data_IF_343522539323
#
_entry.id   IF_343522539323
#
_cell.length_a   1.000
_cell.length_b   1.000
_cell.length_c   1.000
_cell.angle_alpha   90.00
_cell.angle_beta   90.00
_cell.angle_gamma   90.00
#
_symmetry.space_group_name_H-M   'P 1'
#
loop_
_entity.id
_entity.type
_entity.pdbx_description
1 polymer ?
#
# COMPACT_ATOMS: atom_id res chain seq x y z
N UNK A 1 -4.26 14.73 -44.24
CA UNK A 1 -4.78 15.41 -45.29
C UNK A 1 -5.13 14.62 -46.62
N UNK A 2 -4.79 13.85 -47.42
CA UNK A 2 -4.45 13.22 -48.97
C UNK A 2 -5.49 11.58 -48.76
N UNK A 3 -5.90 11.46 -47.76
CA UNK A 3 -6.96 10.20 -48.17
C UNK A 3 -8.63 10.12 -47.37
N UNK A 4 -9.02 11.52 -46.57
CA UNK A 4 -10.65 11.56 -46.01
C UNK A 4 -11.16 12.49 -46.68
N UNK A 5 -10.69 13.19 -47.41
CA UNK A 5 -11.38 14.03 -48.92
C UNK A 5 -12.62 13.19 -49.28
N UNK A 6 -12.70 12.02 -49.71
CA UNK A 6 -13.79 11.37 -50.73
C UNK A 6 -15.15 11.21 -50.10
N UNK A 7 -15.50 10.95 -49.01
CA UNK A 7 -16.56 11.37 -48.51
C UNK A 7 -17.49 12.39 -48.61
N UNK A 8 -17.29 13.08 -47.90
CA UNK A 8 -17.79 14.90 -48.57
C UNK A 8 -18.23 15.06 -49.44
N UNK A 9 -17.07 14.87 -50.47
CA UNK A 9 -17.24 15.17 -52.01
C UNK A 9 -18.57 13.92 -52.39
N UNK A 10 -19.23 12.88 -51.81
CA UNK A 10 -19.87 12.45 -52.62
C UNK A 10 -21.23 12.72 -52.85
N UNK A 11 -21.81 13.55 -51.52
CA UNK A 11 -22.75 14.23 -50.96
C UNK A 11 -23.22 15.60 -51.16
N UNK A 12 -22.37 16.06 -51.81
CA UNK A 12 -22.53 17.63 -52.39
C UNK A 12 -21.46 18.36 -53.68
N UNK A 13 -22.45 18.83 -54.38
CA UNK A 13 -22.04 19.37 -55.55
C UNK A 13 -20.54 20.61 -55.77
N UNK A 14 -19.71 20.74 -56.77
CA UNK A 14 -18.91 21.90 -56.21
C UNK A 14 -20.10 23.00 -56.28
N UNK A 15 -21.38 23.16 -56.89
CA UNK A 15 -22.19 24.52 -56.55
C UNK A 15 -22.38 24.84 -55.20
N UNK A 16 -22.33 23.57 -54.21
CA UNK A 16 -22.53 24.21 -52.90
C UNK A 16 -21.14 24.21 -52.08
N UNK A 17 -19.96 24.76 -52.63
CA UNK A 17 -19.15 25.25 -51.85
C UNK A 17 -18.94 26.24 -51.08
N UNK A 18 -19.23 27.34 -51.69
CA UNK A 18 -19.45 28.16 -51.41
C UNK A 18 -20.40 28.77 -50.08
N UNK A 19 -21.72 27.66 -50.11
CA UNK A 19 -22.36 27.98 -49.35
C UNK A 19 -21.61 26.99 -48.11
N UNK A 20 -21.37 25.99 -48.24
CA UNK A 20 -20.11 25.07 -47.10
C UNK A 20 -19.19 26.11 -46.97
N UNK A 21 -18.41 26.95 -47.22
CA UNK A 21 -17.54 27.80 -46.82
C UNK A 21 -18.16 29.13 -46.04
N UNK A 22 -19.31 29.52 -46.53
CA UNK A 22 -20.00 31.19 -45.40
C UNK A 22 -20.48 29.75 -44.44
N UNK A 23 -21.28 28.90 -44.17
CA UNK A 23 -21.63 28.18 -43.01
C UNK A 23 -20.87 28.10 -42.05
N UNK A 24 -19.42 27.70 -42.50
CA UNK A 24 -18.39 26.98 -41.61
C UNK A 24 -17.83 28.27 -41.02
N UNK A 25 -18.19 29.65 -41.66
CA UNK A 25 -17.72 30.58 -40.92
C UNK A 25 -18.95 31.30 -39.84
N UNK A 26 -19.92 30.93 -40.08
CA UNK A 26 -20.56 31.30 -38.92
C UNK A 26 -20.47 29.99 -38.03
N UNK A 27 -20.43 28.91 -38.11
CA UNK A 27 -19.58 28.33 -37.04
C UNK A 27 -18.65 28.86 -36.14
N UNK A 28 -17.58 29.16 -37.17
CA UNK A 28 -16.36 29.56 -36.04
C UNK A 28 -16.90 31.68 -35.65
N UNK A 29 -18.13 32.00 -35.65
CA UNK A 29 -19.22 32.45 -34.75
C UNK A 29 -19.45 32.48 -33.77
N UNK A 30 -19.50 30.72 -33.83
CA UNK A 30 -20.40 30.88 -32.76
C UNK A 30 -22.42 30.64 -32.95
N UNK A 31 -22.26 30.32 -34.35
CA UNK A 31 -24.13 30.78 -34.55
C UNK A 31 -24.82 29.30 -34.18
N UNK A 32 -25.53 29.49 -33.73
CA UNK A 32 -26.73 27.89 -33.48
C UNK A 32 -26.87 27.19 -34.95
N UNK A 33 -26.86 25.95 -34.90
CA UNK A 33 -27.60 25.66 -35.79
C UNK A 33 -29.10 25.63 -36.76
N UNK A 34 -29.52 26.36 -36.38
CA UNK A 34 -30.78 27.54 -37.15
C UNK A 34 -30.68 28.29 -37.15
N UNK A 35 -29.62 29.01 -36.85
CA UNK A 35 -29.18 30.58 -37.71
C UNK A 35 -28.74 29.74 -38.42
N UNK A 36 -27.78 28.67 -38.25
CA UNK A 36 -26.83 28.88 -39.70
C UNK A 36 -27.83 28.07 -40.91
N UNK A 37 -28.84 27.52 -40.57
CA UNK A 37 -29.75 26.68 -41.39
C UNK A 37 -30.61 27.96 -41.93
N UNK A 38 -31.23 29.13 -41.15
CA UNK A 38 -32.27 30.10 -41.42
C UNK A 38 -31.23 30.59 -42.44
N UNK A 39 -29.47 31.07 -42.42
CA UNK A 39 -28.83 31.63 -43.39
C UNK A 39 -28.72 30.89 -44.26
N UNK A 40 -28.48 29.74 -44.57
CA UNK A 40 -28.12 28.60 -45.78
C UNK A 40 -29.31 28.91 -46.69
N UNK A 41 -30.88 28.79 -46.25
CA UNK A 41 -31.48 29.28 -46.87
C UNK A 41 -32.41 30.24 -47.87
N UNK A 42 -31.99 31.56 -46.82
CA UNK A 42 -31.98 32.94 -47.27
C UNK A 42 -30.78 33.01 -48.73
N UNK A 43 -29.87 32.29 -48.53
CA UNK A 43 -28.58 32.53 -49.29
C UNK A 43 -28.36 31.39 -50.48
N UNK A 44 -29.38 30.76 -50.51
CA UNK A 44 -29.27 29.38 -51.45
C UNK A 44 -29.26 29.69 -53.13
N UNK A 45 -29.98 30.99 -52.72
CA UNK A 45 -29.46 31.86 -54.78
C UNK A 45 -27.66 32.15 -55.09
N UNK A 46 -27.17 31.45 -54.13
CA UNK A 46 -25.52 31.51 -54.20
C UNK A 46 -25.17 30.38 -54.74
N UNK A 47 -26.29 29.44 -55.12
CA UNK A 47 -26.15 27.80 -55.40
C UNK A 47 -25.34 28.01 -57.03
N UNK A 48 -24.44 27.50 -57.62
CA UNK A 48 -24.23 27.33 -59.07
C UNK A 48 -23.62 28.57 -59.16
N UNK A 49 -23.16 29.58 -59.02
CA UNK A 49 -22.71 30.92 -59.31
C UNK A 49 -20.99 30.74 -59.18
N UNK A 50 -20.85 29.84 -59.53
CA UNK A 50 -19.12 29.60 -60.31
C UNK A 50 -18.53 30.06 -61.31
N UNK A 51 -18.38 31.55 -61.31
CA UNK A 51 -17.95 32.12 -62.68
C UNK A 51 -15.93 31.91 -63.20
N UNK A 52 -15.85 30.98 -62.16
CA UNK A 52 -14.04 30.28 -62.58
C UNK A 52 -13.65 29.85 -63.71
N UNK A 53 -13.47 29.98 -64.84
CA UNK A 53 -13.06 29.09 -65.87
C UNK A 53 -12.24 27.80 -65.27
N UNK A 54 -11.21 27.83 -64.38
CA UNK A 54 -10.56 26.75 -64.30
C UNK A 54 -11.39 25.55 -63.56
N UNK A 55 -12.38 25.78 -63.16
CA UNK A 55 -13.18 25.01 -62.22
C UNK A 55 -14.54 24.35 -63.42
N UNK A 56 -14.47 24.71 -64.46
CA UNK A 56 -15.61 23.74 -65.37
C UNK A 56 -15.31 22.38 -65.50
N UNK A 57 -13.96 22.33 -65.75
CA UNK A 57 -13.51 20.78 -65.92
C UNK A 57 -14.11 20.09 -64.59
N UNK A 58 -14.16 20.23 -63.90
CA UNK A 58 -14.12 19.96 -62.03
C UNK A 58 -15.83 19.93 -61.93
N UNK A 59 -16.31 20.58 -62.74
CA UNK A 59 -17.30 20.65 -62.12
C UNK A 59 -18.36 19.86 -63.37
N UNK A 60 -17.60 19.57 -64.37
CA UNK A 60 -18.57 18.42 -65.50
C UNK A 60 -18.22 17.24 -65.15
N UNK A 61 -17.51 16.86 -64.47
CA UNK A 61 -16.83 15.64 -63.35
C UNK A 61 -17.57 15.12 -62.31
N UNK A 62 -17.78 16.06 -61.92
CA UNK A 62 -18.79 16.22 -60.68
C UNK A 62 -19.83 16.00 -60.39
N UNK A 63 -20.66 16.77 -62.11
CA UNK A 63 -21.81 16.21 -62.47
C UNK A 63 -22.17 14.78 -63.26
N UNK A 64 -21.27 14.11 -63.32
CA UNK A 64 -21.33 12.91 -64.06
C UNK A 64 -21.03 11.91 -62.72
N UNK A 65 -20.57 11.92 -61.72
CA UNK A 65 -20.60 11.65 -60.91
C UNK A 65 -21.17 11.29 -59.47
N UNK A 66 -22.36 12.77 -59.55
CA UNK A 66 -23.28 13.05 -58.61
C UNK A 66 -24.73 12.01 -58.94
N UNK A 67 -24.28 10.82 -59.58
CA UNK A 67 -25.20 10.37 -60.84
C UNK A 67 -25.77 9.31 -59.44
N UNK A 68 -26.57 9.90 -57.83
CA UNK A 68 -26.90 9.10 -57.17
C UNK A 68 -27.57 10.08 -55.94
N UNK A 69 -28.34 11.13 -56.33
CA UNK A 69 -28.89 11.52 -55.35
C UNK A 69 -30.27 12.46 -56.15
N UNK A 70 -31.43 11.66 -55.58
CA UNK A 70 -33.05 11.73 -56.57
C UNK A 70 -33.51 13.06 -55.48
N UNK A 71 -32.50 13.08 -54.96
CA UNK A 71 -33.24 14.60 -53.96
C UNK A 71 -32.16 15.96 -54.10
N UNK A 72 -31.39 15.61 -55.55
CA UNK A 72 -30.56 17.59 -55.83
C UNK A 72 -31.92 18.72 -56.01
N UNK A 73 -32.66 18.24 -56.32
CA UNK A 73 -33.80 20.07 -56.54
C UNK A 73 -34.82 20.40 -55.34
N UNK A 74 -34.62 19.89 -54.40
CA UNK A 74 -35.05 20.22 -53.08
C UNK A 74 -34.88 20.73 -52.09
N UNK A 75 -34.85 22.23 -51.82
CA UNK A 75 -33.89 23.46 -51.39
C UNK A 75 -34.02 23.29 -50.03
N UNK A 76 -35.04 22.55 -49.31
CA UNK A 76 -34.46 22.14 -47.48
C UNK A 76 -33.54 20.87 -47.43
N UNK A 77 -33.83 20.15 -48.38
CA UNK A 77 -32.94 18.52 -48.60
C UNK A 77 -31.12 19.28 -48.79
N UNK A 78 -31.27 20.47 -49.47
CA UNK A 78 -30.26 20.91 -49.77
C UNK A 78 -29.57 21.20 -48.41
N UNK A 79 -30.34 22.60 -48.01
CA UNK A 79 -29.45 23.27 -47.22
C UNK A 79 -28.94 22.15 -45.82
N UNK A 80 -30.03 21.28 -45.74
CA UNK A 80 -29.99 20.22 -44.75
C UNK A 80 -28.33 19.66 -44.82
N UNK A 81 -28.11 19.09 -46.15
CA UNK A 81 -26.83 18.58 -46.59
C UNK A 81 -25.48 19.42 -45.99
N UNK A 82 -25.82 20.36 -46.77
CA UNK A 82 -24.76 21.45 -46.44
C UNK A 82 -24.43 22.16 -45.14
N UNK A 83 -25.60 22.14 -44.57
CA UNK A 83 -25.58 22.35 -43.09
C UNK A 83 -24.56 21.08 -42.07
N UNK A 84 -24.83 19.76 -42.34
CA UNK A 84 -24.15 18.92 -42.21
C UNK A 84 -22.42 18.76 -42.22
N UNK A 85 -22.66 18.88 -43.73
CA UNK A 85 -21.03 18.74 -44.19
C UNK A 85 -20.26 19.62 -43.56
N UNK A 86 -20.46 21.09 -43.76
CA UNK A 86 -20.31 22.66 -43.23
C UNK A 86 -20.14 22.32 -41.53
N UNK A 87 -20.81 21.38 -40.49
CA UNK A 87 -20.49 21.66 -39.05
C UNK A 87 -19.43 20.19 -38.87
N UNK A 88 -19.43 19.18 -39.96
CA UNK A 88 -18.65 18.21 -39.56
C UNK A 88 -17.15 18.94 -40.35
N UNK A 89 -16.95 19.73 -41.02
CA UNK A 89 -15.46 20.28 -41.52
C UNK A 89 -15.40 21.48 -40.64
N UNK A 90 -15.91 21.92 -40.13
CA UNK A 90 -15.72 22.85 -38.87
C UNK A 90 -14.93 22.44 -37.65
N UNK A 91 -15.59 21.33 -37.40
CA UNK A 91 -15.59 20.71 -36.05
C UNK A 91 -14.02 19.59 -36.03
N UNK A 92 -13.71 19.01 -37.41
CA UNK A 92 -12.41 19.36 -37.64
C UNK A 92 -11.23 19.57 -38.05
N UNK A 93 -11.75 20.53 -38.36
CA UNK A 93 -10.59 21.72 -38.30
C UNK A 93 -9.96 22.38 -37.06
N UNK A 94 -11.23 22.93 -35.98
CA UNK A 94 -10.80 22.49 -34.87
C UNK A 94 -10.18 21.80 -33.87
N UNK A 95 -10.36 20.57 -34.30
CA UNK A 95 -9.81 19.15 -33.16
C UNK A 95 -8.72 18.83 -33.78
N UNK A 96 -8.31 19.00 -35.04
CA UNK A 96 -6.78 18.67 -35.86
C UNK A 96 -5.80 20.15 -35.88
N UNK A 97 -6.74 21.42 -35.88
CA UNK A 97 -5.70 22.62 -35.19
C UNK A 97 -6.20 23.10 -34.02
N UNK A 98 -5.56 22.63 -32.86
CA UNK A 98 -5.88 23.06 -31.50
C UNK A 98 -5.45 24.62 -31.54
N UNK A 99 -6.01 25.85 -31.25
CA UNK A 99 -5.91 26.65 -31.00
C UNK A 99 -4.03 27.40 -30.38
N UNK A 100 -3.09 27.68 -31.57
CA UNK A 100 -1.91 27.30 -30.62
C UNK A 100 -1.56 28.20 -29.69
N UNK A 101 -2.22 28.48 -28.61
CA UNK A 101 -2.24 28.97 -27.68
C UNK A 101 -1.71 28.03 -26.42
N UNK A 102 -1.88 27.08 -26.71
CA UNK A 102 -1.09 25.95 -25.69
C UNK A 102 0.12 25.56 -26.41
N UNK A 103 1.41 26.54 -25.84
CA UNK A 103 2.72 25.87 -26.08
C UNK A 103 2.96 24.52 -25.66
N UNK A 104 3.19 23.56 -26.14
CA UNK A 104 3.94 22.71 -26.00
C UNK A 104 4.86 22.69 -24.62
N UNK A 105 3.94 21.98 -23.41
CA UNK A 105 5.06 22.26 -22.04
C UNK A 105 5.81 21.03 -22.41
N UNK A 106 7.20 20.93 -22.72
CA UNK A 106 8.11 19.58 -22.45
C UNK A 106 7.57 19.65 -20.91
N UNK A 107 7.62 18.19 -20.89
CA UNK A 107 7.21 17.54 -19.44
C UNK A 107 8.63 17.56 -18.85
N UNK A 108 8.88 17.92 -17.97
CA UNK A 108 10.65 17.81 -17.66
C UNK A 108 10.73 16.27 -16.88
N UNK A 109 11.55 15.49 -17.55
CA UNK A 109 11.22 13.97 -17.25
C UNK A 109 12.07 13.44 -15.69
N UNK A 110 13.24 14.97 -16.05
CA UNK A 110 14.16 14.54 -14.48
C UNK A 110 14.15 15.54 -13.85
N UNK A 111 14.01 15.44 -12.47
CA UNK A 111 14.41 16.52 -11.41
C UNK A 111 16.08 17.19 -11.28
N UNK A 112 15.94 18.52 -11.43
CA UNK A 112 17.54 18.83 -11.37
C UNK A 112 18.59 18.09 -10.37
N UNK A 113 17.96 17.95 -8.99
CA UNK A 113 18.65 17.00 -8.13
C UNK A 113 19.42 15.36 -8.96
N UNK A 114 18.40 15.02 -9.58
CA UNK A 114 18.60 13.63 -9.77
C UNK A 114 19.74 13.91 -10.94
N UNK A 115 19.53 14.80 -11.68
CA UNK A 115 20.49 14.86 -12.67
C UNK A 115 22.16 15.61 -12.30
N UNK A 116 22.13 15.68 -11.15
CA UNK A 116 23.61 16.17 -9.90
C UNK A 116 23.85 15.34 -10.05
N UNK A 117 23.09 14.13 -9.18
CA UNK A 117 23.11 12.81 -8.92
C UNK A 117 24.11 12.07 -9.56
N UNK A 118 23.34 11.80 -10.99
CA UNK A 118 23.88 11.16 -12.06
C UNK A 118 25.37 11.81 -12.36
N UNK A 119 25.40 13.00 -12.67
CA UNK A 119 27.03 13.58 -12.70
C UNK A 119 27.59 12.98 -11.07
N UNK A 120 27.36 12.72 -10.25
CA UNK A 120 28.29 12.89 -9.04
C UNK A 120 28.19 11.20 -9.20
N UNK A 121 27.88 10.72 -9.17
CA UNK A 121 27.75 8.91 -9.69
C UNK A 121 29.41 8.75 -10.48
N UNK A 122 29.35 9.68 -11.45
CA UNK A 122 30.70 9.49 -12.29
C UNK A 122 32.13 9.90 -12.18
N UNK A 123 31.65 10.67 -10.92
CA UNK A 123 33.23 11.14 -10.03
C UNK A 123 33.15 10.36 -8.56
N UNK A 124 32.72 8.86 -8.41
CA UNK A 124 32.81 7.94 -7.21
C UNK A 124 34.01 7.34 -7.40
N UNK A 125 34.45 7.36 -6.25
CA UNK A 125 35.70 6.43 -5.65
C UNK A 125 35.80 5.24 -6.04
N UNK A 126 36.49 4.63 -6.75
CA UNK A 126 36.75 3.15 -6.97
C UNK A 126 36.89 2.24 -5.79
N UNK A 127 36.56 1.01 -5.26
CA UNK A 127 36.83 0.63 -4.16
C UNK A 127 38.40 0.29 -3.74
N UNK A 128 39.47 0.15 -4.76
CA UNK A 128 40.45 0.22 -4.52
C UNK A 128 41.32 1.34 -4.34
N UNK A 129 40.58 2.15 -4.85
CA UNK A 129 41.29 3.63 -4.07
C UNK A 129 40.66 4.37 -2.58
N UNK A 130 40.08 3.50 -2.22
CA UNK A 130 39.04 3.57 -0.67
C UNK A 130 40.58 3.73 0.54
N UNK A 131 40.26 4.67 1.22
CA UNK A 131 41.50 4.28 2.31
C UNK A 131 40.86 3.13 3.31
N UNK A 132 41.85 2.09 3.69
CA UNK A 132 41.75 0.81 3.90
C UNK A 132 40.88 0.99 5.88
N UNK A 133 40.73 2.01 6.48
CA UNK A 133 40.19 2.18 7.19
C UNK A 133 38.26 2.26 7.24
N UNK A 134 38.50 3.15 6.08
CA UNK A 134 36.90 3.42 5.55
C UNK A 134 36.25 2.27 4.93
N UNK A 135 36.79 1.40 3.94
CA UNK A 135 36.86 0.01 3.54
C UNK A 135 36.27 -1.06 4.55
N UNK A 136 37.19 -1.10 5.71
CA UNK A 136 36.69 -1.78 6.93
C UNK A 136 34.91 -1.24 7.13
N UNK A 137 35.13 -0.17 7.66
CA UNK A 137 33.38 0.40 8.06
C UNK A 137 32.59 -0.24 7.30
N UNK A 138 32.55 0.42 5.62
CA UNK A 138 32.02 -0.20 4.72
C UNK A 138 31.47 -1.82 4.79
N UNK A 139 32.75 -2.56 5.18
CA UNK A 139 32.43 -3.74 5.23
C UNK A 139 31.57 -4.15 6.11
N UNK A 140 31.87 -4.02 7.30
CA UNK A 140 31.51 -4.51 8.97
C UNK A 140 29.83 -3.41 8.66
N UNK A 141 29.28 -2.93 8.42
CA UNK A 141 27.83 -2.49 7.93
C UNK A 141 27.22 -3.53 6.96
N UNK A 142 27.72 -3.80 5.99
CA UNK A 142 27.48 -4.87 5.05
C UNK A 142 27.17 -6.16 5.76
N UNK A 143 28.42 -6.46 6.12
CA UNK A 143 28.39 -7.90 7.09
C UNK A 143 27.23 -7.74 7.77
N UNK A 144 27.02 -6.72 8.81
CA UNK A 144 25.56 -7.01 9.67
C UNK A 144 24.69 -7.26 9.23
N UNK A 145 24.50 -6.56 7.99
CA UNK A 145 22.94 -6.27 7.40
C UNK A 145 22.33 -7.97 6.57
N UNK A 146 24.08 -8.10 5.64
CA UNK A 146 23.61 -9.33 5.30
C UNK A 146 23.98 -10.60 5.65
N UNK A 147 24.53 -10.91 6.60
CA UNK A 147 24.85 -11.91 7.53
C UNK A 147 24.23 -12.00 9.20
N UNK A 148 24.83 -10.94 9.65
CA UNK A 148 24.54 -11.63 10.97
C UNK A 148 22.76 -11.46 11.28
N UNK A 149 22.00 -10.47 10.64
CA UNK A 149 20.55 -10.24 10.82
C UNK A 149 19.64 -11.35 10.03
N UNK A 150 20.73 -11.92 8.91
CA UNK A 150 20.02 -12.93 8.79
C UNK A 150 20.41 -14.70 8.99
N UNK A 151 21.52 -14.61 9.87
CA UNK A 151 21.37 -15.95 10.81
C UNK A 151 20.12 -16.09 11.72
N UNK A 152 19.67 -16.67 11.50
CA UNK A 152 18.43 -17.57 12.23
C UNK A 152 19.18 -18.09 13.65
N UNK A 153 19.16 -17.41 14.89
CA UNK A 153 19.19 -18.25 15.83
C UNK A 153 17.70 -19.42 16.02
N UNK A 154 18.29 -20.29 16.32
CA UNK A 154 17.64 -21.58 17.06
C UNK A 154 17.23 -22.06 18.45
N UNK A 155 18.31 -20.69 19.28
CA UNK A 155 18.43 -20.42 21.03
C UNK A 155 16.95 -20.76 21.73
N UNK A 156 15.97 -20.00 21.11
CA UNK A 156 15.03 -19.15 21.58
C UNK A 156 13.89 -20.19 21.99
N UNK A 157 13.57 -21.06 21.59
CA UNK A 157 12.65 -22.77 22.34
C UNK A 157 13.86 -23.19 23.55
N UNK A 158 15.11 -23.28 23.01
CA UNK A 158 16.43 -24.40 23.58
C UNK A 158 16.17 -23.71 25.41
N UNK A 159 16.51 -22.19 25.13
CA UNK A 159 16.11 -21.20 26.69
C UNK A 159 15.31 -21.58 27.59
N UNK A 160 14.18 -21.34 26.38
CA UNK A 160 12.83 -20.85 27.24
C UNK A 160 12.50 -22.65 27.90
N UNK A 161 13.26 -23.88 27.33
CA UNK A 161 12.99 -25.38 27.91
C UNK A 161 13.80 -25.38 28.87
N UNK A 162 14.77 -24.96 28.66
CA UNK A 162 15.78 -25.18 29.94
C UNK A 162 15.37 -24.21 31.04
N UNK A 163 14.95 -23.19 30.62
CA UNK A 163 14.22 -22.42 32.30
C UNK A 163 12.70 -22.95 32.72
N UNK A 164 12.72 -23.88 31.32
CA UNK A 164 11.55 -24.18 32.11
C UNK A 164 11.52 -25.82 33.02
N UNK A 165 12.19 -26.25 32.82
CA UNK A 165 13.00 -27.64 33.12
C UNK A 165 13.91 -27.70 33.97
N UNK A 166 14.77 -26.72 34.54
CA UNK A 166 16.15 -26.94 35.72
C UNK A 166 15.60 -26.96 37.13
N UNK A 167 14.85 -26.96 37.33
CA UNK A 167 14.34 -27.15 39.04
C UNK A 167 13.46 -28.68 38.86
N UNK A 168 12.63 -28.99 38.20
CA UNK A 168 12.46 -30.25 38.28
C UNK A 168 13.62 -31.44 38.25
N UNK A 169 14.50 -31.40 38.28
CA UNK A 169 15.68 -32.56 38.17
C UNK A 169 16.53 -31.94 39.79
N UNK A 170 16.66 -30.73 40.30
CA UNK A 170 17.23 -30.65 41.71
C UNK A 170 16.57 -31.10 42.68
N UNK A 171 15.16 -30.75 42.80
CA UNK A 171 14.58 -30.75 44.30
C UNK A 171 13.45 -32.54 44.62
N UNK A 172 13.64 -33.11 43.83
CA UNK A 172 12.71 -34.11 43.75
C UNK A 172 13.09 -35.07 45.34
N UNK A 173 13.77 -34.58 46.29
CA UNK A 173 14.01 -34.91 47.81
C UNK A 173 13.50 -33.62 48.82
N UNK A 174 12.23 -33.10 48.77
CA UNK A 174 12.04 -32.32 50.31
C UNK A 174 10.54 -31.97 50.00
N UNK A 175 9.92 -32.73 50.86
CA UNK A 175 8.25 -32.33 51.19
C UNK A 175 7.99 -30.92 51.36
N UNK A 176 8.18 -29.75 50.31
CA UNK A 176 7.57 -28.58 50.49
C UNK A 176 5.91 -28.67 50.02
N UNK A 177 4.90 -28.55 50.87
CA UNK A 177 3.88 -28.23 50.29
C UNK A 177 3.05 -27.12 49.80
N UNK A 178 3.92 -26.36 49.05
CA UNK A 178 4.05 -24.97 48.35
C UNK A 178 5.14 -24.93 46.97
N UNK A 179 4.55 -25.62 45.79
CA UNK A 179 5.40 -25.40 44.44
C UNK A 179 6.15 -24.06 44.62
N UNK A 180 7.26 -24.40 44.44
CA UNK A 180 8.42 -23.26 44.18
C UNK A 180 8.07 -22.85 42.91
N UNK A 181 8.26 -21.72 42.54
CA UNK A 181 8.04 -21.11 41.01
C UNK A 181 8.77 -21.14 40.57
N UNK A 182 9.01 -21.56 38.97
CA UNK A 182 10.50 -22.24 38.17
C UNK A 182 11.10 -21.19 38.07
N UNK A 183 12.12 -21.19 37.35
CA UNK A 183 12.76 -19.83 37.43
C UNK A 183 11.84 -19.30 35.85
N UNK A 184 11.43 -20.06 34.98
CA UNK A 184 10.83 -19.15 33.88
C UNK A 184 9.51 -18.40 34.62
N UNK A 185 9.01 -18.73 35.72
CA UNK A 185 7.52 -18.25 36.07
C UNK A 185 8.15 -17.32 36.85
N UNK A 186 9.69 -17.17 37.84
CA UNK A 186 10.05 -16.10 38.37
C UNK A 186 10.53 -14.85 37.79
N UNK A 187 10.69 -15.23 36.92
CA UNK A 187 11.03 -14.16 35.44
C UNK A 187 9.55 -13.53 34.69
N UNK A 188 8.51 -14.41 34.58
CA UNK A 188 7.39 -13.62 34.42
C UNK A 188 7.00 -12.85 35.59
N UNK A 189 6.96 -13.11 36.52
CA UNK A 189 6.53 -12.82 38.13
C UNK A 189 7.00 -11.46 37.89
N UNK A 190 8.36 -11.26 37.84
CA UNK A 190 9.54 -9.96 37.80
C UNK A 190 8.88 -8.97 36.65
N UNK A 191 8.53 -9.07 36.06
CA UNK A 191 8.24 -8.50 34.82
C UNK A 191 6.21 -7.74 35.09
N UNK A 192 5.92 -8.91 35.77
CA UNK A 192 4.40 -8.50 36.17
C UNK A 192 4.25 -7.57 37.28
N UNK A 193 5.06 -7.67 38.01
CA UNK A 193 5.56 -6.80 39.61
C UNK A 193 5.62 -5.71 38.66
N UNK A 194 6.64 -5.53 37.56
CA UNK A 194 7.61 -4.14 36.89
C UNK A 194 6.07 -3.55 36.37
N UNK A 195 5.24 -4.19 35.78
CA UNK A 195 4.15 -3.23 35.23
C UNK A 195 3.49 -2.92 35.72
N UNK A 196 3.18 -3.76 37.56
CA UNK A 196 1.75 -2.88 38.25
C UNK A 196 2.62 -1.83 39.10
N UNK A 197 3.74 -1.48 39.11
CA UNK A 197 5.01 -0.49 39.72
C UNK A 197 4.16 1.11 39.11
N UNK A 198 3.27 1.96 39.99
CA UNK A 198 2.43 2.83 39.86
C UNK A 198 4.02 4.03 38.74
N UNK A 199 4.36 4.17 37.82
CA UNK A 199 5.19 4.89 36.58
C UNK A 199 4.40 6.04 36.39
N UNK A 200 4.17 7.08 36.10
CA UNK A 200 3.43 8.09 34.95
C UNK A 200 4.04 7.66 33.59
N UNK A 201 4.89 7.13 33.31
CA UNK A 201 5.72 6.43 32.10
C UNK A 201 6.06 5.51 32.36
N UNK A 202 5.93 4.38 31.13
CA UNK A 202 7.23 3.17 31.24
C UNK A 202 8.46 3.37 30.64
N UNK A 203 9.76 3.71 31.71
CA UNK A 203 10.89 3.62 30.98
C UNK A 203 11.25 2.40 30.09
N UNK A 204 11.68 2.89 28.98
CA UNK A 204 12.06 1.80 27.76
C UNK A 204 13.08 0.64 28.92
N UNK A 205 12.48 -0.49 28.79
CA UNK A 205 13.10 -1.45 28.99
C UNK A 205 13.30 -2.34 28.58
N UNK A 206 14.99 -2.57 27.53
CA UNK A 206 15.76 -3.52 26.68
C UNK A 206 15.73 -4.65 27.16
N UNK A 207 15.60 -5.16 28.51
CA UNK A 207 15.87 -6.59 28.83
C UNK A 207 14.16 -7.59 29.08
N UNK A 208 13.43 -6.62 29.41
CA UNK A 208 11.84 -6.81 28.60
C UNK A 208 11.64 -7.24 27.47
N UNK A 209 12.29 -6.19 26.55
CA UNK A 209 12.06 -6.28 25.06
C UNK A 209 12.39 -7.21 24.61
N UNK A 210 13.99 -7.77 24.76
CA UNK A 210 14.80 -9.07 24.58
C UNK A 210 13.68 -10.19 24.71
N UNK A 211 13.52 -10.38 26.23
CA UNK A 211 12.69 -11.62 26.83
C UNK A 211 11.57 -11.96 26.30
N UNK A 212 10.47 -10.79 26.04
CA UNK A 212 9.58 -11.16 24.92
C UNK A 212 9.47 -11.67 23.63
N UNK A 213 10.72 -10.87 22.87
CA UNK A 213 10.95 -11.50 21.67
C UNK A 213 11.25 -13.11 21.38
N UNK A 214 12.22 -13.10 22.57
CA UNK A 214 12.20 -14.43 22.60
C UNK A 214 11.43 -15.36 23.10
N UNK A 215 10.46 -15.28 23.55
CA UNK A 215 9.19 -15.79 24.27
C UNK A 215 8.60 -16.11 23.09
N UNK A 216 8.11 -14.55 22.20
CA UNK A 216 7.40 -15.08 20.97
C UNK A 216 7.50 -16.07 20.07
N UNK A 217 9.17 -16.13 19.68
CA UNK A 217 9.47 -16.79 18.54
C UNK A 217 9.40 -18.27 19.18
N UNK A 218 9.73 -18.56 20.46
CA UNK A 218 9.70 -19.36 21.05
C UNK A 218 8.30 -20.49 20.51
N UNK A 219 7.11 -19.58 20.39
CA UNK A 219 5.83 -20.11 19.93
C UNK A 219 5.57 -20.14 18.41
N UNK A 220 6.33 -19.64 17.71
CA UNK A 220 6.69 -19.70 16.49
C UNK A 220 7.65 -20.38 15.38
N UNK A 221 7.87 -21.82 15.51
CA UNK A 221 8.79 -22.58 15.47
C UNK A 221 8.15 -23.47 14.11
N UNK A 222 7.30 -23.07 14.17
CA UNK A 222 6.66 -24.23 13.08
C UNK A 222 6.47 -23.04 11.69
N UNK A 223 6.88 -21.84 11.91
CA UNK A 223 6.09 -20.85 10.24
C UNK A 223 7.57 -20.50 9.87
N UNK A 224 8.34 -20.26 10.72
CA UNK A 224 9.79 -19.71 9.37
C UNK A 224 10.79 -20.68 9.62
N UNK A 225 11.18 -21.91 9.72
CA UNK A 225 12.04 -22.46 9.54
C UNK A 225 11.44 -23.75 7.98
N UNK A 226 10.51 -23.18 7.28
CA UNK A 226 9.96 -23.84 5.94
C UNK A 226 10.87 -22.24 5.35
N UNK A 227 10.29 -20.95 5.27
CA UNK A 227 10.55 -19.97 4.52
C UNK A 227 11.86 -19.65 4.63
N UNK A 228 13.51 -20.83 4.63
CA UNK A 228 14.91 -20.11 4.14
C UNK A 228 15.22 -20.83 3.36
N UNK A 229 15.14 -20.18 2.13
CA UNK A 229 16.09 -20.43 1.03
C UNK A 229 15.60 -21.06 -0.04
N UNK A 230 14.34 -20.71 -0.68
CA UNK A 230 14.15 -21.40 -2.09
C UNK A 230 13.43 -19.94 -2.69
N UNK A 231 14.34 -18.93 -3.11
CA UNK A 231 13.86 -18.21 -4.22
C UNK A 231 14.02 -18.69 -5.52
N UNK A 232 12.99 -19.49 -6.20
CA UNK A 232 13.07 -19.98 -7.33
C UNK A 232 12.05 -20.68 -7.80
N UNK A 233 11.00 -20.85 -6.87
CA UNK A 233 10.14 -22.17 -7.41
C UNK A 233 8.74 -21.17 -6.93
N UNK A 234 7.55 -20.89 -7.73
CA UNK A 234 6.23 -21.07 -6.76
C UNK A 234 6.12 -22.18 -6.37
N UNK A 235 5.58 -22.26 -4.81
CA UNK A 235 4.98 -23.70 -4.64
C UNK A 235 3.65 -24.07 -5.33
N UNK A 236 4.02 -24.49 -6.61
CA UNK A 236 2.65 -24.90 -7.22
C UNK A 236 1.81 -25.55 -6.51
N UNK A 237 0.69 -24.91 -6.25
CA UNK A 237 -0.38 -25.94 -6.16
C UNK A 237 -0.62 -27.16 -5.35
N UNK A 238 -0.99 -27.64 -3.97
CA UNK A 238 -0.96 -28.95 -3.29
C UNK A 238 0.41 -29.80 -2.89
N UNK A 239 1.32 -29.33 -2.13
CA UNK A 239 1.63 -29.94 -0.96
C UNK A 239 0.37 -30.11 0.35
N UNK A 240 -0.62 -31.11 -0.32
CA UNK A 240 -1.26 -31.73 1.07
C UNK A 240 -0.36 -31.83 2.03
N UNK A 241 -0.33 -31.03 3.06
CA UNK A 241 0.08 -31.34 4.23
C UNK A 241 -1.18 -32.37 4.61
N UNK A 242 -0.34 -33.70 5.18
CA UNK A 242 -1.42 -34.57 5.93
C UNK A 242 -2.35 -34.00 7.09
N UNK A 243 -3.52 -34.55 7.57
CA UNK A 243 -4.11 -33.95 8.34
C UNK A 243 -3.79 -34.22 10.10
N UNK A 244 -2.45 -34.98 9.73
CA UNK A 244 -1.72 -35.85 10.77
C UNK A 244 -0.51 -34.67 11.14
N UNK A 245 -0.15 -34.15 9.95
CA UNK A 245 0.94 -33.34 10.09
C UNK A 245 0.60 -31.67 11.30
N UNK A 246 -0.47 -31.38 10.29
CA UNK A 246 -1.73 -29.89 11.14
C UNK A 246 -2.02 -30.83 12.18
N UNK A 247 -2.00 -31.77 12.77
CA UNK A 247 -2.75 -32.29 13.84
C UNK A 247 -1.47 -31.94 15.09
N UNK A 248 0.14 -32.71 14.75
CA UNK A 248 1.29 -32.18 15.40
C UNK A 248 1.48 -30.68 15.50
N UNK A 249 1.43 -29.92 14.41
CA UNK A 249 2.02 -28.52 14.62
C UNK A 249 0.99 -28.14 15.26
N UNK A 250 -0.46 -28.17 15.34
CA UNK A 250 -1.33 -27.73 16.40
C UNK A 250 -0.83 -27.98 17.74
N UNK A 251 -0.64 -29.16 17.99
CA UNK A 251 -0.61 -29.91 19.36
C UNK A 251 0.92 -29.15 19.81
N UNK A 252 1.77 -29.19 19.16
CA UNK A 252 3.21 -28.43 18.76
C UNK A 252 3.05 -27.06 19.83
N UNK A 253 2.37 -26.55 19.17
CA UNK A 253 1.98 -25.15 19.27
C UNK A 253 1.48 -24.81 20.90
N UNK A 254 0.32 -25.75 20.68
CA UNK A 254 -0.52 -26.11 22.67
C UNK A 254 0.72 -25.80 23.31
N UNK A 255 1.08 -26.85 22.75
CA UNK A 255 2.68 -27.05 23.30
C UNK A 255 3.51 -26.21 24.32
N UNK A 256 3.86 -25.16 23.66
CA UNK A 256 5.06 -23.97 24.01
C UNK A 256 3.83 -22.61 24.45
N UNK A 257 2.77 -22.60 23.81
CA UNK A 257 1.72 -21.56 24.43
C UNK A 257 1.25 -22.00 25.53
N UNK A 258 1.00 -23.32 26.08
CA UNK A 258 1.63 -24.38 27.33
C UNK A 258 1.95 -23.46 28.54
N UNK A 259 3.32 -24.08 27.93
CA UNK A 259 4.40 -23.43 28.72
C UNK A 259 4.52 -22.42 29.35
N UNK A 260 4.03 -21.32 28.60
CA UNK A 260 4.25 -19.81 29.00
C UNK A 260 3.08 -19.59 29.73
N UNK A 261 1.52 -19.62 28.83
CA UNK A 261 0.74 -19.24 29.94
C UNK A 261 0.44 -19.42 31.19
N UNK A 262 1.26 -20.95 31.25
CA UNK A 262 0.63 -21.87 32.64
C UNK A 262 1.61 -21.24 34.26
N UNK A 263 2.13 -19.88 33.45
CA UNK A 263 3.14 -18.76 34.43
C UNK A 263 2.84 -18.18 34.18
N UNK A 264 1.85 -17.98 33.56
CA UNK A 264 0.93 -16.02 34.03
C UNK A 264 1.65 -14.80 32.87
N UNK A 265 2.75 -15.96 31.57
CA UNK A 265 2.46 -14.78 30.66
C UNK A 265 1.53 -13.96 29.80
N UNK A 266 0.56 -14.93 29.69
CA UNK A 266 -1.15 -14.41 29.69
C UNK A 266 -1.40 -12.85 30.37
N UNK A 267 -1.68 -12.91 31.31
CA UNK A 267 -1.83 -12.09 32.59
C UNK A 267 -0.02 -10.79 32.58
N UNK A 268 0.39 -10.95 32.09
CA UNK A 268 1.63 -10.34 32.19
C UNK A 268 1.26 -9.42 31.03
N UNK A 269 1.23 -10.19 29.88
CA UNK A 269 0.34 -8.94 28.56
C UNK A 269 -0.23 -7.77 28.99
N UNK A 270 -1.25 -8.63 29.50
CA UNK A 270 -2.44 -7.35 30.00
C UNK A 270 -2.05 -6.21 31.07
N UNK A 271 -1.27 -6.61 31.73
CA UNK A 271 -0.61 -5.93 32.46
C UNK A 271 0.26 -4.78 31.92
N UNK A 272 1.07 -5.01 31.09
CA UNK A 272 1.57 -4.24 30.13
C UNK A 272 1.23 -3.22 29.55
N UNK A 273 0.34 -4.01 28.57
CA UNK A 273 -0.76 -3.15 27.87
C UNK A 273 -1.70 -2.45 28.74
N UNK A 274 -1.93 -2.48 29.85
CA UNK A 274 -2.46 -1.45 30.93
C UNK A 274 -1.31 -0.09 31.04
N UNK A 275 -0.36 -0.60 31.38
CA UNK A 275 0.81 0.03 31.80
C UNK A 275 0.92 1.87 31.07
N UNK A 276 0.54 0.94 29.50
CA UNK A 276 0.97 2.35 28.80
C UNK A 276 0.35 3.38 28.41
N UNK A 277 -0.83 3.00 28.98
CA UNK A 277 -1.54 4.32 29.26
C UNK A 277 -1.85 5.07 27.94
N UNK A 278 -1.69 4.21 26.89
CA UNK A 278 -2.02 4.78 25.57
C UNK A 278 -0.69 5.25 24.47
N UNK A 279 0.38 5.10 25.25
CA UNK A 279 1.32 5.94 24.42
C UNK A 279 2.35 4.83 24.00
N UNK A 280 2.15 4.35 22.21
CA UNK A 280 2.65 3.49 21.50
C UNK A 280 4.22 3.95 21.63
N UNK A 281 4.73 2.37 21.98
CA UNK A 281 6.16 2.11 21.90
C UNK A 281 6.81 1.13 21.64
N UNK A 282 8.28 0.84 21.12
CA UNK A 282 8.37 -0.47 20.93
C UNK A 282 8.32 -1.29 22.10
N UNK A 283 8.23 -0.74 23.19
CA UNK A 283 8.06 -1.96 24.19
C UNK A 283 6.16 -2.87 24.30
N UNK A 284 5.45 -1.86 23.92
CA UNK A 284 4.01 -2.03 23.51
C UNK A 284 3.86 -3.03 22.09
N UNK A 285 4.88 -2.68 21.38
CA UNK A 285 4.83 -3.66 20.23
C UNK A 285 5.59 -4.74 20.49
N UNK A 286 6.68 -5.37 20.97
CA UNK A 286 7.11 -6.41 21.84
C UNK A 286 5.98 -7.05 22.30
N UNK A 287 5.21 -6.48 23.41
CA UNK A 287 4.23 -7.23 24.13
C UNK A 287 2.89 -7.42 23.57
N UNK A 288 2.52 -6.71 22.33
CA UNK A 288 1.39 -7.33 21.09
C UNK A 288 1.86 -8.64 20.57
N UNK A 289 3.38 -8.39 20.27
CA UNK A 289 4.10 -9.76 19.19
C UNK A 289 3.65 -11.10 19.98
N UNK A 290 4.26 -10.87 21.53
CA UNK A 290 4.45 -11.84 22.32
C UNK A 290 2.42 -12.69 23.02
N UNK A 291 1.44 -10.87 22.82
CA UNK A 291 0.10 -11.61 22.96
C UNK A 291 0.27 -12.46 22.00
N UNK A 292 0.13 -12.04 20.95
CA UNK A 292 0.24 -12.40 19.73
C UNK A 292 0.24 -14.05 19.11
N UNK A 293 1.35 -14.50 19.78
CA UNK A 293 2.32 -15.41 19.98
C UNK A 293 1.59 -16.91 20.76
N UNK A 294 1.30 -16.05 21.85
CA UNK A 294 0.12 -17.26 22.78
C UNK A 294 -1.22 -17.17 22.49
N UNK A 295 -1.74 -16.43 21.89
CA UNK A 295 -3.15 -16.26 21.27
C UNK A 295 -3.35 -17.07 19.92
N UNK A 296 -1.86 -17.37 19.22
CA UNK A 296 -2.35 -17.67 17.96
C UNK A 296 -2.67 -19.40 17.96
N UNK A 297 -3.30 -19.59 16.74
CA UNK A 297 -4.60 -20.77 16.73
C UNK A 297 -5.70 -21.12 17.58
N UNK A 298 -5.86 -19.70 18.24
CA UNK A 298 -7.50 -19.28 18.84
C UNK A 298 -7.31 -20.56 20.31
N UNK A 299 -6.44 -20.26 21.08
CA UNK A 299 -6.33 -21.06 22.21
C UNK A 299 -7.14 -20.60 23.44
N UNK A 300 -8.17 -21.05 23.94
CA UNK A 300 -9.44 -20.91 24.88
C UNK A 300 -8.97 -20.86 25.71
N UNK A 301 -7.96 -22.31 26.01
CA UNK A 301 -7.17 -21.98 27.72
C UNK A 301 -7.12 -20.79 28.25
N UNK A 302 -6.31 -19.96 27.25
CA UNK A 302 -5.17 -18.94 27.26
C UNK A 302 -6.35 -17.31 27.19
N UNK A 303 -7.48 -17.57 26.47
CA UNK A 303 -8.43 -16.52 26.36
C UNK A 303 -9.44 -16.73 27.17
N UNK A 304 -9.72 -17.63 28.34
CA UNK A 304 -10.32 -18.02 29.53
C UNK A 304 -10.05 -17.30 30.60
N UNK A 305 -7.87 -17.37 30.68
CA UNK A 305 -7.31 -16.98 31.75
C UNK A 305 -7.88 -15.53 31.43
N UNK A 306 -7.24 -15.35 30.08
CA UNK A 306 -7.13 -13.39 30.18
C UNK A 306 -8.41 -12.88 30.39
N UNK A 307 -10.18 -13.53 30.41
CA UNK A 307 -11.11 -12.86 30.59
C UNK A 307 -11.61 -12.98 31.89
N UNK A 308 -10.92 -14.17 32.73
CA UNK A 308 -10.95 -14.16 33.93
C UNK A 308 -10.31 -12.97 34.87
N UNK A 309 -9.24 -12.73 34.55
CA UNK A 309 -8.13 -11.93 34.80
C UNK A 309 -8.74 -10.55 34.75
N UNK A 310 -9.48 -10.25 33.96
CA UNK A 310 -9.98 -8.62 33.61
C UNK A 310 -11.43 -8.78 34.12
N UNK A 311 -11.99 -9.49 34.33
CA UNK A 311 -13.11 -9.76 35.23
C UNK A 311 -12.53 -9.45 36.63
N UNK A 312 -11.83 -10.59 37.08
CA UNK A 312 -11.74 -10.53 38.66
C UNK A 312 -10.82 -9.24 39.19
N UNK A 313 -9.81 -8.94 37.95
CA UNK A 313 -9.32 -7.42 38.77
C UNK A 313 -10.36 -5.97 37.96
N UNK A 314 -11.46 -6.14 37.56
CA UNK A 314 -11.96 -5.10 36.48
C UNK A 314 -10.97 -3.79 36.20
N UNK A 315 -10.06 -4.34 35.89
CA UNK A 315 -9.19 -3.62 35.23
C UNK A 315 -9.67 -2.76 33.99
N UNK A 316 -9.92 -1.25 34.40
CA UNK A 316 -10.73 -0.41 33.51
C UNK A 316 -9.78 0.56 32.42
N UNK A 317 -8.35 0.31 32.87
CA UNK A 317 -6.90 0.95 32.22
C UNK A 317 -6.63 0.18 31.02
N UNK A 318 -7.11 -1.06 31.22
CA UNK A 318 -6.56 -2.09 30.04
C UNK A 318 -7.63 -1.52 28.64
N UNK A 319 -8.65 -1.01 28.69
CA UNK A 319 -9.51 -0.76 27.63
C UNK A 319 -9.42 0.61 27.23
N UNK A 320 -9.14 1.65 28.23
CA UNK A 320 -8.29 3.35 28.40
C UNK A 320 -7.22 3.18 27.25
N UNK A 321 -6.43 2.28 27.62
CA UNK A 321 -4.85 2.14 27.01
C UNK A 321 -5.13 1.38 25.40
N UNK A 322 -6.13 0.79 25.68
CA UNK A 322 -6.21 0.39 24.39
C UNK A 322 -6.88 1.34 23.02
N UNK A 323 -7.94 1.82 23.35
CA UNK A 323 -8.65 2.87 23.09
C UNK A 323 -7.86 4.11 22.46
N UNK A 324 -6.85 4.20 23.30
CA UNK A 324 -5.99 5.48 23.12
C UNK A 324 -5.29 4.72 22.07
N UNK A 325 -4.45 3.85 22.05
CA UNK A 325 -3.46 3.42 20.95
C UNK A 325 -4.07 3.36 19.92
N UNK A 326 -5.37 2.88 19.58
CA UNK A 326 -6.76 2.77 18.46
C UNK A 326 -6.45 4.15 17.94
N UNK A 327 -6.43 5.31 18.51
CA UNK A 327 -6.85 6.90 18.27
C UNK A 327 -4.89 7.00 17.63
N UNK A 328 -4.20 6.32 18.11
CA UNK A 328 -3.08 7.19 17.96
C UNK A 328 -2.52 6.08 16.08
N UNK A 329 -3.05 5.69 16.20
CA UNK A 329 -2.94 4.98 14.92
C UNK A 329 -3.03 5.65 13.86
N UNK A 330 -1.88 5.89 12.63
CA UNK A 330 -2.02 6.57 11.71
C UNK A 330 -3.32 6.40 10.61
N UNK A 331 -3.01 7.12 9.65
CA UNK A 331 -4.28 6.73 9.01
C UNK A 331 -3.79 7.67 7.21
N UNK A 332 -3.68 7.03 5.97
CA UNK A 332 -3.44 7.81 4.24
C UNK A 332 -3.10 9.13 4.82
N UNK A 333 -2.29 10.14 4.97
CA UNK A 333 -2.51 11.40 4.86
C UNK A 333 -2.09 12.08 3.65
N UNK A 334 -2.72 12.53 2.82
CA UNK A 334 -2.32 12.67 1.52
C UNK A 334 -0.99 13.94 1.52
N UNK A 335 -0.98 14.74 2.61
CA UNK A 335 0.05 15.65 2.76
C UNK A 335 1.76 14.62 3.08
N UNK A 336 1.18 13.88 3.69
CA UNK A 336 2.64 12.65 3.72
C UNK A 336 3.05 11.90 2.41
N UNK A 337 2.09 11.39 2.24
CA UNK A 337 1.88 11.26 0.10
C UNK A 337 2.75 11.78 -0.37
N UNK A 338 2.05 13.34 -0.47
CA UNK A 338 3.01 14.49 -1.82
C UNK A 338 4.49 14.64 -0.87
N UNK A 339 4.61 14.45 0.20
CA UNK A 339 5.73 14.85 0.91
C UNK A 339 6.65 14.08 0.43
N UNK A 340 6.38 12.47 0.96
CA UNK A 340 7.45 10.74 0.16
C UNK A 340 7.56 11.55 -1.28
N UNK A 341 6.81 11.46 -1.92
CA UNK A 341 6.56 11.80 -3.38
C UNK A 341 8.01 12.56 -4.18
N UNK A 342 7.80 13.77 -3.45
CA UNK A 342 8.38 15.20 -3.36
C UNK A 342 10.00 14.17 -3.08
N UNK A 343 9.76 13.39 -2.02
CA UNK A 343 11.13 12.86 -1.48
C UNK A 343 12.18 12.05 -2.62
N UNK A 344 10.85 11.20 -3.15
CA UNK A 344 11.44 9.98 -4.08
C UNK A 344 11.79 10.84 -5.33
N UNK A 345 11.39 11.30 -5.70
CA UNK A 345 11.98 12.60 -6.96
C UNK A 345 13.00 13.03 -6.77
N UNK A 346 13.54 13.73 -5.48
CA UNK A 346 14.88 14.18 -5.65
C UNK A 346 15.66 12.74 -5.49
N UNK A 347 16.10 11.66 -5.90
CA UNK A 347 16.66 10.58 -5.72
C UNK A 347 17.44 10.02 -4.77
N UNK A 348 17.87 8.91 -4.58
CA UNK A 348 18.40 8.24 -3.36
C UNK A 348 19.60 8.07 -3.03
N UNK A 349 20.84 8.90 -4.09
CA UNK A 349 22.10 8.81 -3.75
C UNK A 349 22.49 9.94 -3.07
N UNK A 350 23.27 10.24 -2.04
CA UNK A 350 24.25 11.40 -1.34
C UNK A 350 25.09 11.84 -2.07
N UNK A 351 25.72 13.07 -2.31
CA UNK A 351 27.29 13.11 -3.19
C UNK A 351 28.32 12.16 -2.18
N UNK A 352 27.76 11.51 -1.27
CA UNK A 352 28.78 10.89 -0.14
C UNK A 352 28.79 8.93 -0.79
N UNK A 353 27.49 8.65 -1.74
CA UNK A 353 27.09 7.36 -1.97
C UNK A 353 26.29 6.65 -1.25
N UNK A 354 25.66 7.48 0.02
CA UNK A 354 25.29 6.81 1.02
C UNK A 354 23.47 7.08 0.50
N UNK A 355 23.06 5.98 0.58
CA UNK A 355 21.50 5.72 0.70
C UNK A 355 20.59 6.08 1.77
N UNK A 356 20.64 7.77 2.33
CA UNK A 356 19.93 8.18 3.35
C UNK A 356 18.57 8.01 3.63
N UNK A 357 17.89 6.98 2.98
CA UNK A 357 17.09 7.28 2.42
C UNK A 357 15.94 5.88 2.38
N UNK A 358 16.17 4.44 1.92
CA UNK A 358 15.95 3.30 2.33
C UNK A 358 15.79 3.14 3.61
N UNK A 359 15.82 3.58 4.62
CA UNK A 359 15.53 3.64 6.12
C UNK A 359 14.60 4.57 7.06
N UNK A 360 14.55 5.68 6.11
CA UNK A 360 13.77 6.98 6.84
C UNK A 360 12.67 6.70 7.43
N UNK A 361 11.81 6.87 8.24
CA UNK A 361 10.55 6.77 8.47
C UNK A 361 9.32 7.40 8.24
N UNK A 362 10.04 8.49 7.08
CA UNK A 362 8.66 9.37 6.49
C UNK A 362 7.56 8.28 5.44
N UNK A 363 7.95 6.98 5.66
CA UNK A 363 6.65 6.05 5.04
C UNK A 363 5.00 7.46 5.68
N UNK A 364 4.22 6.87 4.61
CA UNK A 364 2.63 7.60 4.57
C UNK A 364 2.63 7.21 6.15
N UNK A 365 2.40 5.66 6.27
CA UNK A 365 2.17 4.57 7.31
C UNK A 365 3.38 3.73 8.06
N UNK A 366 4.25 5.10 8.98
CA UNK A 366 5.07 4.43 9.84
C UNK A 366 4.83 2.91 10.85
N UNK A 367 3.65 2.98 11.50
CA UNK A 367 2.89 2.34 11.97
C UNK A 367 2.16 1.14 11.60
N UNK A 368 2.20 0.64 10.38
CA UNK A 368 1.71 -0.11 9.51
C UNK A 368 1.75 -1.57 10.37
N UNK A 369 2.93 -2.34 11.06
CA UNK A 369 3.27 -2.83 11.98
C UNK A 369 2.43 -2.59 13.07
N UNK A 370 2.98 -2.01 13.75
CA UNK A 370 2.19 -1.81 15.02
C UNK A 370 0.38 -1.74 14.97
N UNK A 371 -0.14 -1.19 14.22
CA UNK A 371 -1.76 -0.74 14.14
C UNK A 371 -2.06 -2.64 13.72
N UNK A 372 -1.30 -3.54 12.42
CA UNK A 372 -1.66 -4.34 12.29
C UNK A 372 -1.35 -5.63 13.56
N UNK A 373 -0.70 -5.27 14.32
CA UNK A 373 -0.52 -6.05 15.08
C UNK A 373 -1.63 -5.92 16.10
N UNK A 374 -1.88 -4.66 16.34
CA UNK A 374 -2.97 -4.58 17.36
C UNK A 374 -4.44 -4.96 17.12
N UNK A 375 -4.31 -4.61 16.06
CA UNK A 375 -5.76 -5.62 15.20
C UNK A 375 -6.05 -6.83 15.60
N UNK A 376 -4.38 -7.75 15.39
CA UNK A 376 -4.08 -8.81 14.94
C UNK A 376 -4.92 -9.33 16.48
N UNK A 377 -4.05 -9.02 17.43
CA UNK A 377 -4.32 -9.00 19.05
C UNK A 377 -5.72 -9.28 19.24
N UNK A 378 -6.65 -7.96 19.05
CA UNK A 378 -7.76 -8.24 19.40
C UNK A 378 -8.58 -9.08 18.83
N UNK A 379 -8.26 -9.45 17.55
CA UNK A 379 -8.81 -10.41 16.65
C UNK A 379 -9.03 -11.67 17.51
N UNK A 380 -7.47 -12.26 17.76
CA UNK A 380 -7.26 -13.18 18.42
C UNK A 380 -7.74 -13.76 19.62
N UNK A 381 -8.31 -12.86 20.59
CA UNK A 381 -8.85 -12.60 21.61
C UNK A 381 -10.25 -13.48 21.60
N UNK A 382 -10.72 -12.96 20.47
CA UNK A 382 -12.41 -13.42 20.22
C UNK A 382 -12.43 -14.54 18.66
N UNK A 383 -11.12 -15.32 18.51
CA UNK A 383 -11.23 -16.08 17.75
C UNK A 383 -11.44 -17.00 18.66
N UNK A 384 -12.42 -18.51 17.40
CA UNK A 384 -12.56 -19.64 18.10
C UNK A 384 -14.35 -19.35 18.52
N UNK A 385 -15.11 -18.39 18.36
CA UNK A 385 -16.23 -18.04 18.70
C UNK A 385 -16.50 -17.49 20.28
N UNK A 386 -15.72 -17.23 20.79
CA UNK A 386 -15.68 -16.91 22.26
C UNK A 386 -16.68 -15.61 22.77
N UNK A 387 -18.53 -16.35 22.61
CA UNK A 387 -19.44 -15.21 23.06
C UNK A 387 -19.25 -14.36 24.20
N UNK A 388 -18.48 -14.94 25.36
CA UNK A 388 -18.02 -14.46 26.59
C UNK A 388 -17.49 -12.89 26.50
N UNK A 389 -16.27 -13.49 26.05
CA UNK A 389 -15.40 -12.05 25.69
C UNK A 389 -16.33 -10.99 24.73
N UNK A 390 -16.43 -11.63 23.64
CA UNK A 390 -17.28 -10.61 22.81
C UNK A 390 -18.40 -9.63 23.40
N UNK A 391 -19.21 -10.57 24.53
CA UNK A 391 -20.11 -9.88 25.31
C UNK A 391 -19.19 -9.04 26.05
N UNK A 392 -18.16 -9.59 26.78
CA UNK A 392 -17.34 -8.73 27.98
C UNK A 392 -16.78 -6.99 27.01
N UNK A 393 -16.28 -7.58 25.40
CA UNK A 393 -15.60 -6.28 24.74
C UNK A 393 -16.95 -5.50 24.44
N UNK A 394 -18.12 -5.50 24.43
CA UNK A 394 -19.03 -4.71 23.95
C UNK A 394 -19.77 -3.68 25.21
N UNK A 395 -19.53 -4.13 26.44
CA UNK A 395 -20.12 -3.81 27.83
C UNK A 395 -18.99 -3.36 28.62
#
# INVERSE_FOLDING_TARGET
LKKMLPIGLNMCSPADQELISLAKIRYSLKDTDEEVREFLHNNLHLQGKVEDPAMRWQMSLYKEMSGKAEDAEDPEKVVKRVQEVSAVLYHIEVTEHPFKSKKMVWHKLLSKQRRRAVVACFRMTPLYNIPGHRATNMFLDAYKRNWLETEGYSFEDKMIDDLSKAMEEEEEEEEETETKPDPLHQLILHFSRTALTEKTKLEVDHLYMSYADIMAKSCHIGEEDEGGEQEGEEPSFEVRQTEMEKEMEKQRLLYQQSRLHNRGAAEMVLQMISACKGEPGAMVSSTLKLGISILNGGNSDVQQRMLDYLKDKKDVGFFLSVQALMQTCSVLDLNAFERQNKAEGLGMVSEEGTNMKLERDEKVMADDEFTCDLFRFLQLLCEGHNNDFQNYLRT
#
